data_IF_069150722898
#
_entry.id   IF_069150722898
#
_cell.length_a   1.000
_cell.length_b   1.000
_cell.length_c   1.000
_cell.angle_alpha   90.00
_cell.angle_beta   90.00
_cell.angle_gamma   90.00
#
_symmetry.space_group_name_H-M   'P 1'
#
loop_
_entity.id
_entity.type
_entity.pdbx_description
1 polymer ?
#
# COMPACT_ATOMS: atom_id res chain seq x y z
N UNK A 1 -7.18 -9.93 23.13
CA UNK A 1 -6.47 -8.52 23.31
C UNK A 1 -6.72 -7.37 22.12
N UNK A 2 -6.90 -6.33 22.41
CA UNK A 2 -6.26 -5.27 21.53
C UNK A 2 -4.78 -4.80 21.52
N UNK A 3 -4.20 -5.21 19.77
CA UNK A 3 -2.75 -5.20 20.15
C UNK A 3 -2.35 -4.04 18.85
N UNK A 4 -1.74 -2.69 19.62
CA UNK A 4 -1.49 -2.06 17.94
C UNK A 4 0.05 -1.75 18.04
N UNK A 5 0.22 -2.09 16.55
CA UNK A 5 2.15 -2.05 16.56
C UNK A 5 2.02 -1.13 15.46
N UNK A 6 3.50 -0.35 15.30
CA UNK A 6 3.40 0.65 14.36
C UNK A 6 4.72 0.65 13.94
N UNK A 7 5.28 0.08 12.62
CA UNK A 7 6.67 0.37 12.12
C UNK A 7 6.98 1.90 11.19
N UNK A 8 7.92 2.23 11.51
CA UNK A 8 8.85 3.69 10.98
C UNK A 8 9.65 3.22 9.86
N UNK A 9 9.37 3.62 8.62
CA UNK A 9 10.05 3.15 7.59
C UNK A 9 10.53 4.12 6.74
N UNK A 10 12.32 4.70 6.75
CA UNK A 10 12.50 5.29 5.66
C UNK A 10 12.78 4.80 3.97
N UNK A 11 13.41 3.52 3.95
CA UNK A 11 12.77 2.21 3.03
C UNK A 11 12.83 1.28 3.70
N UNK A 12 12.36 0.19 2.73
CA UNK A 12 12.03 -1.13 3.01
C UNK A 12 13.27 -1.65 3.33
N UNK A 13 14.31 -1.56 4.53
CA UNK A 13 15.41 -2.89 4.46
C UNK A 13 15.16 -4.23 5.01
N UNK A 14 15.74 -5.32 4.87
CA UNK A 14 15.60 -6.85 5.41
C UNK A 14 15.50 -6.80 7.18
N UNK A 15 15.73 -6.03 7.67
CA UNK A 15 15.20 -6.09 9.06
C UNK A 15 13.87 -5.17 9.66
N UNK A 16 13.97 -4.17 8.76
CA UNK A 16 11.90 -3.79 9.03
C UNK A 16 10.84 -5.04 7.92
N UNK A 17 11.41 -5.64 6.74
CA UNK A 17 11.19 -6.74 6.47
C UNK A 17 10.54 -8.19 7.40
N UNK A 18 11.48 -8.25 8.29
CA UNK A 18 11.78 -9.49 9.09
C UNK A 18 10.83 -9.13 10.02
N UNK A 19 10.84 -7.97 10.55
CA UNK A 19 10.15 -7.81 12.05
C UNK A 19 8.61 -7.31 11.52
N UNK A 20 8.40 -6.94 10.24
CA UNK A 20 6.77 -7.10 9.96
C UNK A 20 6.75 -8.33 9.78
N UNK A 21 6.76 -9.66 9.02
CA UNK A 21 6.72 -10.31 9.26
C UNK A 21 6.76 -11.37 9.87
N UNK A 22 7.56 -11.35 10.78
CA UNK A 22 7.61 -11.88 12.38
C UNK A 22 5.95 -11.40 12.80
N UNK A 23 5.62 -10.89 12.92
CA UNK A 23 4.25 -9.53 13.37
C UNK A 23 3.22 -10.55 13.10
N UNK A 24 2.58 -10.46 11.75
CA UNK A 24 1.83 -11.55 11.06
C UNK A 24 2.12 -12.73 11.01
N UNK A 25 3.21 -13.51 11.19
CA UNK A 25 3.28 -14.69 11.66
C UNK A 25 2.54 -15.16 12.81
N UNK A 26 3.28 -14.29 14.23
CA UNK A 26 2.38 -14.05 15.31
C UNK A 26 0.74 -14.34 15.24
N UNK A 27 0.48 -13.58 14.40
CA UNK A 27 -1.01 -13.43 14.10
C UNK A 27 -1.68 -14.63 13.64
N UNK A 28 -0.88 -15.53 12.69
CA UNK A 28 -1.49 -16.29 12.28
C UNK A 28 -1.47 -17.54 13.13
N UNK A 29 -0.51 -17.66 14.43
CA UNK A 29 -0.57 -18.72 15.26
C UNK A 29 -1.71 -18.12 15.92
N UNK A 30 -1.77 -16.77 16.04
CA UNK A 30 -2.77 -16.52 17.48
C UNK A 30 -4.39 -16.36 16.84
N UNK A 31 -4.48 -16.47 15.69
CA UNK A 31 -6.05 -16.67 15.19
C UNK A 31 -5.87 -18.17 14.65
N UNK A 32 -4.90 -19.18 14.44
CA UNK A 32 -4.79 -20.24 14.27
C UNK A 32 -5.46 -20.40 12.68
N UNK A 33 -5.02 -19.75 11.71
CA UNK A 33 -5.40 -19.56 10.50
C UNK A 33 -4.11 -19.65 9.55
N UNK A 34 -3.62 -20.73 8.99
CA UNK A 34 -2.58 -21.36 8.23
C UNK A 34 -2.64 -20.57 7.07
N UNK A 35 -1.01 -19.56 6.92
CA UNK A 35 -1.32 -19.30 5.45
C UNK A 35 -1.52 -17.65 5.31
N UNK A 36 -2.50 -17.58 6.59
CA UNK A 36 -2.71 -15.97 7.10
C UNK A 36 -1.75 -14.73 6.58
N UNK A 37 -0.74 -15.18 7.38
CA UNK A 37 0.18 -14.88 7.83
C UNK A 37 1.00 -14.01 6.92
N UNK A 38 1.65 -15.10 5.91
CA UNK A 38 2.61 -14.58 4.44
C UNK A 38 1.95 -14.03 3.77
N UNK A 39 0.02 -14.33 3.68
CA UNK A 39 -0.49 -13.59 2.66
C UNK A 39 -0.85 -12.19 3.13
N UNK A 40 -0.95 -11.79 4.36
CA UNK A 40 -0.92 -10.45 4.41
C UNK A 40 0.50 -9.66 4.77
N UNK A 41 1.20 -10.86 4.99
CA UNK A 41 2.76 -10.23 4.68
C UNK A 41 3.19 -9.69 3.37
N UNK A 42 2.52 -10.82 2.00
CA UNK A 42 2.80 -10.07 0.85
C UNK A 42 2.15 -9.28 0.29
N UNK A 43 0.97 -8.80 0.84
CA UNK A 43 -0.07 -7.70 0.72
C UNK A 43 0.71 -6.28 1.00
N UNK A 44 1.02 -6.70 2.40
CA UNK A 44 1.72 -4.90 2.79
C UNK A 44 3.52 -4.84 2.31
N UNK A 45 3.87 -6.01 2.32
CA UNK A 45 5.45 -5.66 1.24
C UNK A 45 4.86 -5.03 0.33
N UNK A 46 4.22 -5.81 -0.84
CA UNK A 46 3.57 -4.49 -2.00
C UNK A 46 3.38 -3.06 -1.77
N UNK A 47 2.34 -2.57 -0.60
CA UNK A 47 1.81 -1.61 -0.39
C UNK A 47 2.89 -0.74 -0.33
N UNK A 48 3.63 -1.00 1.12
CA UNK A 48 5.20 -0.01 1.26
C UNK A 48 5.75 -0.03 0.28
N UNK A 49 6.49 -1.12 -0.28
CA UNK A 49 6.97 -0.68 -1.95
C UNK A 49 6.62 0.54 -2.74
N UNK A 50 5.12 0.59 -2.84
CA UNK A 50 4.58 1.37 -3.60
C UNK A 50 4.44 2.74 -2.56
N UNK A 51 4.75 2.98 -1.40
CA UNK A 51 4.67 3.76 -0.51
C UNK A 51 6.36 4.80 -0.10
N UNK A 52 7.65 3.50 -0.20
CA UNK A 52 8.83 3.91 -0.60
C UNK A 52 8.82 4.46 -1.61
N UNK A 53 8.65 3.62 -2.85
CA UNK A 53 8.82 4.27 -4.13
C UNK A 53 8.49 5.75 -4.97
N UNK A 54 7.01 5.88 -3.84
CA UNK A 54 6.47 7.05 -4.00
C UNK A 54 7.26 8.20 -3.28
N UNK A 55 7.70 8.18 -2.21
CA UNK A 55 8.63 9.08 -1.59
C UNK A 55 10.09 9.60 -2.37
N UNK A 56 10.94 7.91 -2.45
CA UNK A 56 11.72 8.20 -3.57
C UNK A 56 11.82 9.24 -4.57
N UNK A 57 10.65 9.24 -5.43
CA UNK A 57 10.18 9.23 -6.58
C UNK A 57 10.02 10.90 -6.15
N UNK A 58 9.21 11.59 -5.02
CA UNK A 58 9.21 12.87 -4.71
C UNK A 58 10.56 13.36 -4.22
N UNK A 59 11.92 13.07 -3.44
CA UNK A 59 12.93 12.64 -3.14
C UNK A 59 13.41 13.36 -4.19
N UNK A 60 13.56 12.48 -5.11
CA UNK A 60 14.43 12.38 -6.02
C UNK A 60 13.77 13.87 -7.44
N UNK A 61 12.09 14.63 -7.50
CA UNK A 61 12.07 15.04 -7.92
C UNK A 61 12.72 16.43 -7.51
N UNK A 62 12.24 16.73 -6.38
CA UNK A 62 12.83 17.75 -5.75
C UNK A 62 14.26 18.28 -5.43
N UNK A 63 15.13 17.32 -5.67
CA UNK A 63 16.54 17.26 -5.49
C UNK A 63 17.07 17.44 -7.03
N UNK A 64 16.70 17.41 -7.88
CA UNK A 64 16.44 17.46 -9.34
C UNK A 64 16.07 18.62 -9.79
N UNK A 65 15.15 19.23 -9.37
CA UNK A 65 14.54 20.32 -10.17
C UNK A 65 13.50 20.00 -10.60
N UNK A 66 12.96 18.82 -10.84
CA UNK A 66 11.89 18.43 -11.74
C UNK A 66 10.36 18.92 -11.16
N UNK A 67 9.14 19.11 -11.67
CA UNK A 67 7.93 19.91 -11.66
C UNK A 67 7.00 18.43 -11.83
N UNK A 68 5.91 18.65 -10.87
CA UNK A 68 4.98 17.62 -11.02
C UNK A 68 3.66 18.17 -11.38
N UNK A 69 3.55 18.97 -12.86
CA UNK A 69 2.84 19.30 -13.41
C UNK A 69 2.29 18.98 -14.25
N UNK A 70 2.74 17.50 -14.59
CA UNK A 70 2.22 16.67 -16.27
C UNK A 70 2.80 16.62 -16.99
N UNK A 71 3.73 18.04 -17.57
CA UNK A 71 4.03 17.96 -18.79
C UNK A 71 5.34 17.31 -18.87
N UNK A 72 6.11 17.98 -19.67
CA UNK A 72 7.36 17.69 -20.11
C UNK A 72 8.58 17.08 -19.10
N UNK A 73 8.17 18.06 -18.45
CA UNK A 73 9.18 18.13 -16.87
C UNK A 73 9.12 17.16 -16.40
N UNK A 74 7.44 16.59 -15.80
CA UNK A 74 7.43 15.63 -15.06
C UNK A 74 8.34 14.26 -16.02
N UNK A 75 7.88 14.31 -17.23
CA UNK A 75 7.80 12.64 -18.49
C UNK A 75 9.61 12.87 -18.11
N UNK A 76 9.93 13.86 -18.23
CA UNK A 76 11.94 13.20 -18.23
C UNK A 76 12.33 13.56 -16.97
N UNK A 77 11.69 13.70 -15.75
CA UNK A 77 12.01 13.17 -14.19
C UNK A 77 11.36 12.05 -13.98
N UNK A 78 10.00 11.36 -14.58
CA UNK A 78 9.80 10.23 -14.65
C UNK A 78 11.10 8.63 -15.02
N UNK A 79 11.42 9.63 -16.31
CA UNK A 79 12.46 8.71 -16.89
C UNK A 79 13.76 8.20 -15.89
N UNK A 80 14.52 9.94 -15.84
CA UNK A 80 15.46 9.34 -14.77
C UNK A 80 15.25 9.19 -13.45
N UNK A 81 14.09 10.02 -12.99
CA UNK A 81 13.75 8.78 -11.35
C UNK A 81 13.77 7.13 -11.48
N UNK A 82 13.49 6.29 -12.65
CA UNK A 82 13.67 4.91 -12.98
C UNK A 82 14.64 4.60 -13.18
N UNK A 83 15.97 5.08 -13.59
CA UNK A 83 17.46 5.02 -14.08
C UNK A 83 18.24 5.00 -12.82
N UNK A 84 17.62 5.85 -11.61
CA UNK A 84 18.14 6.36 -10.46
C UNK A 84 17.83 5.17 -9.65
N UNK A 85 16.69 4.69 -9.70
CA UNK A 85 16.56 3.47 -8.48
C UNK A 85 17.39 2.33 -8.46
N UNK A 86 18.60 2.46 -9.94
CA UNK A 86 19.64 1.10 -10.11
C UNK A 86 20.64 1.83 -9.80
N UNK A 87 20.99 2.91 -9.47
CA UNK A 87 22.27 4.10 -10.14
C UNK A 87 22.72 4.59 -8.92
N UNK A 88 21.45 4.69 -8.03
CA UNK A 88 21.85 5.30 -6.36
C UNK A 88 21.83 4.56 -5.19
N UNK A 89 22.76 4.42 -4.60
CA UNK A 89 22.90 3.32 -3.37
C UNK A 89 21.51 3.35 -2.19
N UNK A 90 21.21 2.20 -1.62
CA UNK A 90 20.27 2.75 -0.69
C UNK A 90 20.51 3.31 0.52
N UNK A 91 21.43 3.33 1.12
CA UNK A 91 22.18 4.44 1.79
C UNK A 91 21.80 5.94 1.74
N UNK A 92 22.56 6.63 0.16
CA UNK A 92 21.86 7.23 -0.50
C UNK A 92 20.69 8.00 -0.78
N UNK A 93 20.14 6.79 -1.09
CA UNK A 93 18.07 6.89 -0.71
C UNK A 93 17.65 7.42 0.66
N UNK A 94 18.21 6.60 1.36
CA UNK A 94 17.93 6.76 3.20
C UNK A 94 18.19 7.44 3.71
N UNK A 95 19.57 8.52 3.66
CA UNK A 95 19.68 9.87 3.88
C UNK A 95 18.77 10.86 3.21
N UNK A 96 18.53 10.59 1.63
CA UNK A 96 17.92 11.68 1.00
C UNK A 96 16.33 11.83 1.49
N UNK A 97 16.11 10.55 1.52
CA UNK A 97 14.20 10.81 2.33
C UNK A 97 14.18 11.16 3.20
N UNK A 98 15.30 10.80 4.28
CA UNK A 98 15.31 11.04 5.52
C UNK A 98 15.99 13.09 5.80
N UNK A 99 16.60 13.47 4.76
CA UNK A 99 17.01 14.75 5.51
C UNK A 99 15.66 15.73 4.56
N UNK A 100 15.13 15.04 3.77
CA UNK A 100 13.60 15.85 3.06
C UNK A 100 12.42 15.60 4.10
N UNK A 101 12.48 14.93 5.17
CA UNK A 101 11.39 14.57 6.56
C UNK A 101 10.14 13.49 5.26
N UNK A 102 10.80 12.49 4.21
CA UNK A 102 9.68 11.44 3.87
C UNK A 102 10.19 10.30 4.67
N UNK A 103 8.92 9.74 5.22
CA UNK A 103 9.02 8.51 5.68
C UNK A 103 7.37 8.01 5.28
N UNK A 104 8.05 6.78 5.65
CA UNK A 104 6.39 5.27 5.76
C UNK A 104 5.99 4.77 6.67
N UNK A 105 4.97 4.73 7.05
CA UNK A 105 4.12 4.31 8.58
C UNK A 105 3.40 3.56 8.50
N UNK A 106 3.90 1.74 8.96
CA UNK A 106 2.76 0.68 9.12
C UNK A 106 2.09 0.52 10.10
N UNK A 107 1.23 0.90 10.81
CA UNK A 107 0.52 0.95 11.39
C UNK A 107 -0.56 -0.29 11.53
N UNK A 108 -0.86 -1.18 12.05
CA UNK A 108 -1.71 -2.56 12.36
C UNK A 108 -2.12 -2.50 13.72
N UNK A 109 -3.54 -2.62 13.96
CA UNK A 109 -4.50 -2.57 14.88
C UNK A 109 -5.25 -3.79 14.85
N UNK A 110 -4.97 -4.54 15.66
CA UNK A 110 -5.47 -5.98 15.65
C UNK A 110 -6.03 -6.41 17.18
N UNK A 111 -7.63 -7.06 17.08
CA UNK A 111 -8.36 -7.52 18.20
C UNK A 111 -8.90 -8.87 17.44
N UNK A 112 -9.78 -9.27 18.39
CA UNK A 112 -11.01 -10.74 17.92
C UNK A 112 -11.71 -10.53 17.10
N UNK A 113 -11.54 -9.42 16.46
CA UNK A 113 -13.04 -8.60 15.87
C UNK A 113 -12.49 -8.67 14.41
N UNK A 114 -11.48 -7.95 13.84
CA UNK A 114 -10.82 -7.79 12.94
C UNK A 114 -9.00 -7.36 13.10
N UNK A 115 -8.14 -7.55 11.92
CA UNK A 115 -7.22 -6.73 11.74
C UNK A 115 -7.56 -5.64 10.33
N UNK A 116 -7.07 -4.33 11.11
CA UNK A 116 -6.82 -2.91 10.47
C UNK A 116 -5.52 -2.99 10.10
N UNK A 117 -4.99 -2.68 9.05
CA UNK A 117 -3.68 -1.81 8.93
C UNK A 117 -3.53 -0.99 7.93
N UNK A 118 -3.03 0.43 8.07
CA UNK A 118 -2.47 1.44 7.43
C UNK A 118 -1.63 1.33 6.88
N UNK A 119 -0.94 1.89 5.90
CA UNK A 119 0.39 1.98 5.38
C UNK A 119 0.14 3.38 4.55
N UNK A 120 0.70 4.42 5.15
CA UNK A 120 0.77 5.59 5.38
C UNK A 120 2.03 6.07 4.43
N UNK A 121 2.46 6.65 3.74
CA UNK A 121 3.12 7.66 3.16
C UNK A 121 2.71 9.50 3.03
N UNK A 122 3.89 10.03 3.27
CA UNK A 122 3.68 11.59 3.47
C UNK A 122 4.24 12.49 2.18
N UNK A 123 4.19 11.91 1.42
CA UNK A 123 3.92 12.18 -0.14
C UNK A 123 2.82 12.71 -1.18
N UNK A 124 2.68 13.85 -1.19
CA UNK A 124 1.56 14.61 -1.56
C UNK A 124 1.11 13.42 -2.63
N UNK A 125 -0.49 13.16 -2.97
CA UNK A 125 -0.32 12.21 -4.30
C UNK A 125 -0.88 13.65 -5.80
N UNK A 126 -0.59 13.91 -6.40
CA UNK A 126 -0.99 14.55 -7.57
C UNK A 126 -1.95 13.85 -8.39
N UNK A 127 -3.09 14.47 -8.97
CA UNK A 127 -4.44 14.40 -9.46
C UNK A 127 -4.14 13.15 -10.90
N UNK A 128 -3.34 13.31 -11.63
CA UNK A 128 -2.92 12.78 -12.48
C UNK A 128 -2.36 11.18 -11.67
N UNK A 129 -1.64 10.93 -10.73
CA UNK A 129 -1.20 9.89 -10.19
C UNK A 129 -2.56 9.06 -9.59
N UNK A 130 -3.28 9.98 -8.84
CA UNK A 130 -4.33 9.55 -8.67
C UNK A 130 -5.98 8.95 -9.85
N UNK A 131 -5.33 9.72 -10.87
CA UNK A 131 -6.65 8.97 -11.71
C UNK A 131 -5.93 8.06 -12.25
N UNK A 132 -4.83 7.67 -12.44
CA UNK A 132 -4.08 6.33 -12.80
C UNK A 132 -3.80 4.77 -11.63
N UNK A 133 -4.29 5.73 -10.19
CA UNK A 133 -4.00 4.74 -9.28
C UNK A 133 -5.75 4.17 -9.38
N UNK A 134 -6.31 4.93 -9.41
CA UNK A 134 -8.15 4.69 -9.62
C UNK A 134 -8.40 3.69 -10.54
N UNK A 135 -7.73 4.49 -11.84
CA UNK A 135 -7.83 3.01 -13.27
C UNK A 135 -7.19 1.59 -13.06
N UNK A 136 -5.86 1.63 -12.20
CA UNK A 136 -5.38 0.47 -11.79
C UNK A 136 -6.83 -0.11 -10.99
N UNK A 137 -6.79 0.58 -9.71
CA UNK A 137 -7.96 -0.33 -8.87
C UNK A 137 -9.00 -0.80 -9.46
N UNK A 138 -9.39 -0.23 -10.18
CA UNK A 138 -10.89 -0.71 -11.33
C UNK A 138 -10.42 -2.03 -11.61
N UNK A 139 -9.28 -1.84 -12.65
CA UNK A 139 -8.96 -3.11 -13.42
C UNK A 139 -8.44 -4.12 -12.80
N UNK A 140 -8.01 -3.99 -11.41
CA UNK A 140 -7.60 -4.95 -10.42
C UNK A 140 -8.85 -5.77 -9.88
N UNK A 141 -9.85 -4.67 -9.18
CA UNK A 141 -11.10 -5.14 -9.30
C UNK A 141 -11.55 -6.58 -9.71
N UNK A 142 -11.61 -6.08 -11.16
CA UNK A 142 -12.12 -7.35 -12.34
C UNK A 142 -11.23 -8.84 -11.98
N UNK A 143 -10.39 -9.36 -12.25
CA UNK A 143 -9.21 -9.94 -11.84
C UNK A 143 -9.65 -11.13 -10.84
N UNK A 144 -10.22 -12.19 -11.25
CA UNK A 144 -11.10 -12.96 -10.87
C UNK A 144 -10.18 -13.95 -10.30
N UNK A 145 -8.93 -14.39 -10.44
CA UNK A 145 -8.53 -15.19 -9.93
C UNK A 145 -6.66 -15.40 -10.65
N UNK A 146 -6.08 -16.33 -9.56
CA UNK A 146 -4.76 -16.50 -10.34
C UNK A 146 -3.99 -16.58 -11.45
N UNK A 147 -5.45 -17.30 -12.19
CA UNK A 147 -4.69 -18.01 -13.79
C UNK A 147 -5.02 -16.81 -14.52
N UNK A 148 -5.90 -16.25 -14.28
CA UNK A 148 -6.26 -15.08 -14.74
C UNK A 148 -5.39 -14.02 -14.92
N UNK A 149 -4.90 -13.43 -13.57
CA UNK A 149 -3.34 -12.65 -13.63
C UNK A 149 -2.67 -12.87 -13.74
N UNK A 150 -2.10 -14.61 -14.19
CA UNK A 150 -0.80 -14.80 -14.83
C UNK A 150 -1.25 -14.41 -16.30
N UNK A 151 -2.02 -14.69 -16.57
CA UNK A 151 -2.65 -14.76 -18.54
C UNK A 151 -2.45 -13.01 -19.01
N UNK A 152 -3.06 -12.15 -18.59
CA UNK A 152 -3.37 -10.93 -18.39
C UNK A 152 -1.91 -10.54 -17.85
N UNK A 153 -1.55 -10.87 -17.33
CA UNK A 153 0.35 -9.71 -16.79
C UNK A 153 1.55 -10.66 -16.63
N UNK A 154 1.48 -11.37 -17.33
CA UNK A 154 2.64 -12.40 -17.11
C UNK A 154 3.24 -12.38 -17.74
N UNK A 155 3.32 -11.21 -18.82
CA UNK A 155 4.35 -10.39 -19.98
C UNK A 155 4.76 -8.73 -19.37
N UNK A 156 3.46 -8.62 -18.34
CA UNK A 156 3.87 -6.81 -17.76
C UNK A 156 5.11 -6.76 -16.95
N UNK A 157 6.29 -6.07 -17.76
CA UNK A 157 7.28 -5.88 -16.71
C UNK A 157 6.93 -4.94 -15.39
N UNK A 158 7.40 -5.00 -14.08
CA UNK A 158 6.96 -4.74 -13.45
C UNK A 158 7.00 -2.63 -13.38
N UNK A 159 5.89 -2.40 -13.44
CA UNK A 159 5.76 -0.79 -13.54
C UNK A 159 4.28 -0.39 -13.97
N UNK A 160 3.14 -1.78 -14.66
CA UNK A 160 2.39 -0.81 -15.17
C UNK A 160 0.97 -1.03 -13.96
N UNK A 161 1.21 -1.71 -13.03
CA UNK A 161 0.07 -2.03 -12.17
C UNK A 161 -0.26 -3.08 -11.51
N UNK A 162 0.79 -4.20 -11.88
CA UNK A 162 0.72 -5.85 -10.99
C UNK A 162 0.43 -5.88 -9.60
N UNK A 163 1.33 -4.61 -9.15
CA UNK A 163 1.29 -5.04 -7.75
C UNK A 163 0.15 -4.97 -7.17
N UNK A 164 -0.94 -3.79 -7.06
CA UNK A 164 -2.07 -3.57 -7.02
C UNK A 164 -3.27 -4.99 -7.40
N UNK A 165 -2.87 -5.44 -8.33
CA UNK A 165 -3.73 -6.16 -8.34
C UNK A 165 -3.71 -7.55 -7.88
N UNK A 166 -2.15 -7.98 -7.58
CA UNK A 166 -1.88 -8.69 -6.95
C UNK A 166 -2.35 -8.95 -5.85
N UNK A 167 -2.18 -7.75 -4.48
CA UNK A 167 -2.92 -7.48 -3.60
C UNK A 167 -4.13 -7.67 -3.53
N UNK A 168 -5.19 -7.16 -4.50
CA UNK A 168 -6.73 -7.36 -4.65
C UNK A 168 -6.96 -8.98 -4.90
N UNK A 169 -6.06 -9.63 -5.42
CA UNK A 169 -6.53 -10.99 -5.61
C UNK A 169 -5.80 -11.75 -4.40
N UNK A 170 -4.90 -11.53 -3.37
CA UNK A 170 -4.22 -12.47 -2.54
C UNK A 170 -5.06 -11.96 -1.57
N UNK A 171 -5.91 -10.89 -0.95
CA UNK A 171 -6.91 -10.25 -0.75
C UNK A 171 -8.34 -11.39 -0.62
N UNK A 172 -8.75 -11.59 -2.01
CA UNK A 172 -9.63 -12.37 -2.80
C UNK A 172 -9.21 -14.03 -2.59
N UNK A 173 -8.46 -14.18 -2.07
CA UNK A 173 -8.00 -15.84 -1.87
C UNK A 173 -7.82 -16.16 -0.41
N UNK A 174 -7.78 -15.17 0.43
CA UNK A 174 -8.09 -15.17 1.63
C UNK A 174 -9.33 -14.74 1.80
N UNK A 175 -10.42 -15.08 1.13
CA UNK A 175 -11.79 -14.84 1.50
C UNK A 175 -12.55 -13.98 2.04
N UNK A 176 -11.56 -12.74 2.24
CA UNK A 176 -11.82 -11.43 2.25
C UNK A 176 -12.55 -10.82 1.15
N UNK A 177 -13.12 -9.67 1.62
CA UNK A 177 -13.70 -8.76 0.73
C UNK A 177 -12.86 -7.85 0.15
N UNK A 178 -12.40 -7.54 -1.18
CA UNK A 178 -11.44 -6.58 -1.23
C UNK A 178 -11.86 -5.24 -1.34
N UNK A 179 -13.39 -4.95 -1.69
CA UNK A 179 -14.01 -4.12 -1.30
C UNK A 179 -13.64 -3.02 0.12
N UNK A 180 -12.90 -3.67 1.14
CA UNK A 180 -12.76 -3.28 2.53
C UNK A 180 -10.70 -2.41 2.26
N UNK A 181 -10.24 -2.90 0.90
CA UNK A 181 -9.33 -2.22 0.53
C UNK A 181 -9.38 -0.98 -0.01
N UNK A 182 -8.80 0.05 0.68
CA UNK A 182 -8.65 1.60 0.23
C UNK A 182 -7.41 2.15 0.31
N UNK A 183 -7.29 3.13 -0.98
CA UNK A 183 -6.51 4.31 -0.72
C UNK A 183 -7.24 5.31 -1.25
N UNK A 184 -6.75 6.56 -0.10
CA UNK A 184 -6.76 7.48 0.09
C UNK A 184 -5.90 8.92 0.95
N UNK A 185 -6.16 9.87 -0.12
CA UNK A 185 -5.45 11.21 0.73
C UNK A 185 -5.88 11.42 2.04
N UNK A 186 -5.14 11.66 2.92
CA UNK A 186 -5.12 12.33 4.55
C UNK A 186 -4.36 13.24 4.67
N UNK A 187 -4.56 14.84 4.87
CA UNK A 187 -3.89 15.69 4.42
C UNK A 187 -2.94 15.55 3.26
N UNK A 188 -1.84 15.93 3.64
CA UNK A 188 -0.58 15.51 2.98
C UNK A 188 -0.17 14.20 2.89
N UNK A 189 -0.64 13.12 3.06
CA UNK A 189 -0.43 12.01 3.15
C UNK A 189 -1.27 11.27 2.21
N UNK A 190 -0.70 10.44 1.67
CA UNK A 190 -1.59 8.93 0.84
C UNK A 190 -1.72 8.10 1.83
N UNK A 191 -2.55 7.12 2.24
CA UNK A 191 -2.88 6.11 3.21
C UNK A 191 -3.46 4.90 2.67
N UNK A 192 -2.95 3.68 2.13
CA UNK A 192 -3.52 2.68 1.84
C UNK A 192 -3.97 1.67 2.99
N UNK A 193 -4.94 1.58 3.43
CA UNK A 193 -6.06 0.86 4.21
C UNK A 193 -6.68 -0.36 3.97
N UNK A 194 -6.31 -1.34 4.64
CA UNK A 194 -6.58 -2.67 4.89
C UNK A 194 -7.14 -3.16 6.15
N UNK A 195 -8.82 -3.97 5.73
CA UNK A 195 -9.44 -4.72 7.12
C UNK A 195 -9.95 -5.29 7.00
N UNK A 196 -9.67 -6.65 7.49
CA UNK A 196 -9.96 -8.04 7.48
C UNK A 196 -10.86 -7.99 8.67
N UNK A 197 -11.83 -8.26 8.55
CA UNK A 197 -13.00 -8.95 9.29
C UNK A 197 -12.69 -10.46 10.07
N UNK A 198 -12.43 -10.54 11.02
CA UNK A 198 -12.04 -11.95 11.58
C UNK A 198 -13.27 -12.69 12.08
N UNK A 199 -14.32 -11.62 12.80
CA UNK A 199 -15.49 -12.26 13.26
C UNK A 199 -16.79 -12.24 12.18
N UNK A 200 -17.90 -13.04 11.93
CA UNK A 200 -19.17 -12.21 11.48
C UNK A 200 -19.93 -11.33 11.93
N UNK A 201 -20.22 -10.71 13.20
CA UNK A 201 -20.56 -9.74 13.45
C UNK A 201 -20.04 -8.11 13.58
N UNK A 202 -18.94 -8.41 13.32
CA UNK A 202 -17.96 -7.06 13.41
C UNK A 202 -18.45 -6.50 11.68
N UNK A 203 -19.10 -5.00 11.40
CA UNK A 203 -19.46 -4.21 10.96
C UNK A 203 -17.81 -3.44 10.19
N UNK A 204 -17.65 -3.86 9.29
CA UNK A 204 -16.57 -3.09 8.68
C UNK A 204 -16.88 -1.44 8.82
N UNK A 205 -15.98 -0.61 8.71
CA UNK A 205 -15.57 0.62 8.34
C UNK A 205 -16.24 1.11 7.49
N UNK A 206 -15.89 0.72 6.19
CA UNK A 206 -16.67 1.09 5.12
C UNK A 206 -18.45 1.09 5.12
N UNK A 207 -19.28 0.07 5.45
CA UNK A 207 -20.32 -0.08 5.80
C UNK A 207 -21.29 0.69 6.86
N UNK A 208 -20.18 1.14 8.43
CA UNK A 208 -20.24 2.00 9.30
C UNK A 208 -21.21 3.42 8.57
N UNK A 209 -20.05 3.84 7.54
CA UNK A 209 -20.24 5.13 7.21
C UNK A 209 -21.52 5.48 6.37
N UNK A 210 -21.73 4.27 5.50
CA UNK A 210 -23.27 4.15 5.36
C UNK A 210 -24.38 4.05 5.80
N UNK A 211 -24.35 3.27 7.05
CA UNK A 211 -25.58 3.15 7.77
C UNK A 211 -25.65 4.60 8.37
N UNK A 212 -24.53 4.99 9.03
CA UNK A 212 -24.67 6.65 9.89
C UNK A 212 -24.33 7.86 8.78
N UNK A 213 -24.13 7.61 7.86
CA UNK A 213 -24.28 9.02 6.73
C UNK A 213 -25.61 8.76 6.03
N UNK A 214 -26.23 8.23 6.30
CA UNK A 214 -27.81 7.77 5.62
C UNK A 214 -28.82 8.25 6.50
N UNK A 215 -28.71 8.62 8.18
CA UNK A 215 -29.59 9.23 9.12
C UNK A 215 -28.93 11.04 9.42
N UNK A 216 -28.14 11.15 8.54
CA UNK A 216 -27.76 12.70 8.50
C UNK A 216 -28.38 13.99 7.71
N UNK A 217 -29.21 13.27 7.34
CA UNK A 217 -29.90 14.10 5.82
C UNK A 217 -31.61 13.59 6.21
N UNK A 218 -32.30 13.88 7.24
CA UNK A 218 -33.84 14.60 7.67
C UNK A 218 -33.28 15.50 7.92
#
# INVERSE_FOLDING_TARGET
MRTIQTFQLATLDNQSRDSIHDFFMGLEKRFSKEGMGDTIYNVVQELVTNAVKANLKRTFFQSNGFTFDGGESYSEGLKKFKESLNTISEDAWKEAVHSLGFQVTVEIDVDEERILIYVENNAVMIPEEERRLRARLARAMEVRNLIKFSEQYGDDTEGAGLGLALVIMLIKDLGFDPDYFRVFTRGNSTVARLEFPLHRDYVPIRQRWQIFGSDGQK
#
